data_IF_848804416658
#
_entry.id   IF_848804416658
#
_cell.length_a   1.000
_cell.length_b   1.000
_cell.length_c   1.000
_cell.angle_alpha   90.00
_cell.angle_beta   90.00
_cell.angle_gamma   90.00
#
_symmetry.space_group_name_H-M   'P 1'
#
loop_
_entity.id
_entity.type
_entity.pdbx_description
1 polymer ?
#
# COMPACT_ATOMS: atom_id res chain seq x y z
N UNK A 1 2.32 -28.09 -18.88
CA UNK A 1 3.62 -27.87 -18.66
C UNK A 1 3.60 -26.16 -18.08
N UNK A 2 3.56 -25.30 -17.52
CA UNK A 2 3.44 -23.94 -17.06
C UNK A 2 4.88 -23.49 -17.83
N UNK A 3 5.08 -22.50 -18.82
CA UNK A 3 6.08 -21.69 -19.18
C UNK A 3 6.46 -21.12 -17.85
N UNK A 4 7.56 -21.44 -16.90
CA UNK A 4 8.17 -20.71 -16.05
C UNK A 4 8.29 -19.14 -15.99
N UNK A 5 8.25 -18.89 -17.40
CA UNK A 5 8.33 -17.29 -17.53
C UNK A 5 6.85 -16.46 -17.03
N UNK A 6 5.64 -17.16 -17.20
CA UNK A 6 4.78 -16.17 -17.03
C UNK A 6 3.98 -16.39 -15.21
N UNK A 7 3.30 -15.58 -14.53
CA UNK A 7 3.42 -15.67 -13.16
C UNK A 7 2.17 -16.56 -13.51
N UNK A 8 1.84 -17.06 -11.96
CA UNK A 8 0.38 -17.63 -12.04
C UNK A 8 0.07 -17.54 -10.80
N UNK A 9 -1.32 -18.22 -9.90
CA UNK A 9 -1.67 -18.54 -8.48
C UNK A 9 -1.86 -19.98 -8.75
N UNK A 10 -1.14 -20.45 -7.37
CA UNK A 10 -1.13 -21.36 -6.84
C UNK A 10 -2.31 -21.97 -6.16
N UNK A 11 -3.70 -22.05 -6.40
CA UNK A 11 -4.88 -22.25 -5.34
C UNK A 11 -4.50 -23.65 -4.72
N UNK A 12 -4.56 -23.80 -3.61
CA UNK A 12 -5.14 -24.79 -2.58
C UNK A 12 -6.51 -24.63 -2.05
N UNK A 13 -7.26 -25.55 -2.54
CA UNK A 13 -8.64 -25.69 -1.89
C UNK A 13 -8.59 -26.53 -0.33
N UNK A 14 -9.55 -26.25 0.03
CA UNK A 14 -10.09 -26.62 2.22
C UNK A 14 -10.04 -28.22 1.85
N UNK A 15 -10.51 -28.93 0.20
CA UNK A 15 -10.54 -30.35 0.48
C UNK A 15 -8.80 -31.13 -0.06
N UNK A 16 -7.76 -30.26 -0.26
CA UNK A 16 -6.78 -30.25 -0.60
C UNK A 16 -6.19 -30.18 -1.88
N UNK A 17 -6.75 -30.37 -2.59
CA UNK A 17 -6.89 -30.13 -4.22
C UNK A 17 -5.79 -28.96 -4.58
N UNK A 18 -5.12 -28.89 -5.71
CA UNK A 18 -4.34 -28.02 -6.24
C UNK A 18 -4.68 -27.77 -7.34
N UNK A 19 -4.31 -26.78 -7.81
CA UNK A 19 -4.62 -25.99 -9.07
C UNK A 19 -3.59 -24.60 -9.27
N UNK A 20 -3.22 -24.57 -10.38
CA UNK A 20 -2.54 -23.83 -10.96
C UNK A 20 -3.05 -22.90 -11.83
N UNK A 21 -3.14 -21.34 -11.85
CA UNK A 21 -3.87 -20.72 -12.54
C UNK A 21 -2.75 -19.44 -13.15
N UNK A 22 -2.60 -19.59 -14.95
CA UNK A 22 -1.56 -18.74 -15.13
C UNK A 22 -2.72 -17.24 -15.32
N UNK A 23 -1.59 -16.17 -15.27
CA UNK A 23 -2.21 -14.94 -15.08
C UNK A 23 -1.19 -14.46 -16.11
N UNK A 24 -2.01 -14.39 -17.52
CA UNK A 24 -1.67 -13.67 -18.39
C UNK A 24 -1.97 -12.17 -19.18
N UNK A 25 -1.09 -11.64 -19.12
CA UNK A 25 -0.86 -9.80 -19.18
C UNK A 25 -1.68 -9.54 -20.86
N UNK A 26 -2.85 -9.16 -21.05
CA UNK A 26 -3.87 -8.37 -21.84
C UNK A 26 -2.23 -7.20 -22.05
N UNK A 27 -2.55 -6.40 -23.46
CA UNK A 27 -1.78 -5.10 -23.97
C UNK A 27 -2.13 -3.28 -23.31
N UNK A 28 -3.70 -3.56 -22.26
CA UNK A 28 -4.47 -2.25 -21.61
C UNK A 28 -3.86 -2.47 -20.10
N UNK A 29 -5.10 -3.56 -19.61
CA UNK A 29 -5.61 -4.02 -18.41
C UNK A 29 -5.92 -5.35 -18.42
N UNK A 30 -5.39 -6.06 -17.57
CA UNK A 30 -6.14 -7.27 -17.02
C UNK A 30 -6.71 -7.57 -15.68
N UNK A 31 -7.91 -8.09 -15.83
CA UNK A 31 -8.59 -8.27 -14.62
C UNK A 31 -9.39 -10.00 -14.80
N UNK A 32 -8.94 -10.48 -13.56
CA UNK A 32 -8.98 -11.73 -13.13
C UNK A 32 -10.10 -12.07 -12.04
N UNK A 33 -11.20 -12.24 -12.40
CA UNK A 33 -12.16 -12.40 -11.03
C UNK A 33 -12.34 -13.72 -10.78
N UNK A 34 -12.45 -13.51 -9.37
CA UNK A 34 -12.34 -14.75 -8.36
C UNK A 34 -13.74 -14.54 -7.79
N UNK A 35 -14.45 -15.74 -7.37
CA UNK A 35 -15.34 -15.72 -6.68
C UNK A 35 -16.20 -17.02 -6.45
N UNK A 36 -17.05 -17.38 -5.68
CA UNK A 36 -17.91 -18.35 -6.24
C UNK A 36 -18.83 -18.83 -7.05
N UNK A 37 -19.13 -17.98 -7.75
CA UNK A 37 -20.07 -18.31 -9.19
C UNK A 37 -19.17 -18.67 -10.48
N UNK A 38 -19.94 -18.84 -11.75
CA UNK A 38 -19.48 -19.39 -12.95
C UNK A 38 -19.09 -18.62 -13.66
N UNK A 39 -19.58 -17.04 -13.24
CA UNK A 39 -19.15 -15.42 -13.96
C UNK A 39 -18.05 -15.07 -13.86
N UNK A 40 -16.98 -16.02 -12.69
CA UNK A 40 -15.43 -15.67 -12.36
C UNK A 40 -14.50 -16.18 -13.22
N UNK A 41 -13.64 -15.76 -13.30
CA UNK A 41 -12.72 -16.18 -13.94
C UNK A 41 -11.98 -17.00 -13.43
N UNK A 42 -11.60 -17.46 -12.15
CA UNK A 42 -11.58 -18.23 -11.11
C UNK A 42 -12.93 -18.36 -10.03
N UNK A 43 -12.87 -20.12 -10.01
CA UNK A 43 -14.36 -20.33 -9.09
C UNK A 43 -13.99 -21.30 -8.14
N UNK A 44 -14.18 -20.44 -7.27
CA UNK A 44 -13.54 -21.40 -5.89
C UNK A 44 -14.99 -22.25 -5.45
N UNK A 45 -15.01 -23.77 -5.71
CA UNK A 45 -15.72 -24.55 -5.29
C UNK A 45 -14.55 -26.13 -5.10
N UNK A 46 -15.56 -26.84 -4.13
CA UNK A 46 -17.02 -26.38 -2.86
C UNK A 46 -16.73 -25.36 -1.94
N UNK A 47 -17.50 -24.82 -1.91
CA UNK A 47 -18.02 -23.87 -0.79
C UNK A 47 -19.41 -24.19 -0.04
N UNK A 48 -19.28 -25.14 0.61
CA UNK A 48 -20.07 -25.46 1.36
C UNK A 48 -21.53 -24.56 2.13
N UNK A 49 -20.75 -24.04 2.84
CA UNK A 49 -20.80 -22.53 4.22
C UNK A 49 -20.54 -21.54 3.18
N UNK A 50 -21.01 -21.20 2.30
CA UNK A 50 -20.88 -20.33 1.26
C UNK A 50 -20.36 -18.85 1.49
N UNK A 51 -19.13 -19.25 1.98
CA UNK A 51 -17.93 -18.22 2.60
C UNK A 51 -17.55 -16.89 1.39
N UNK A 52 -17.19 -17.38 0.26
CA UNK A 52 -16.91 -16.78 -1.07
C UNK A 52 -18.12 -16.14 -1.65
N UNK A 53 -18.11 -14.76 -1.56
CA UNK A 53 -18.96 -13.96 -2.21
C UNK A 53 -18.84 -14.57 -3.61
N UNK A 54 -20.12 -14.27 -4.51
CA UNK A 54 -20.52 -14.26 -5.65
C UNK A 54 -19.61 -13.79 -6.85
N UNK A 55 -18.62 -12.21 -6.57
CA UNK A 55 -17.58 -11.79 -6.94
C UNK A 55 -16.84 -11.63 -5.80
N UNK A 56 -15.50 -12.36 -5.05
CA UNK A 56 -15.21 -12.09 -4.02
C UNK A 56 -14.38 -10.60 -4.30
N UNK A 57 -13.19 -11.13 -4.95
CA UNK A 57 -12.16 -10.54 -5.08
C UNK A 57 -11.53 -10.67 -6.93
N UNK A 58 -10.16 -9.55 -7.10
CA UNK A 58 -10.13 -9.88 -8.66
C UNK A 58 -8.58 -9.19 -8.56
N UNK A 59 -7.95 -10.25 -8.97
CA UNK A 59 -5.96 -9.84 -9.34
C UNK A 59 -6.55 -8.89 -10.80
N UNK A 60 -5.49 -7.80 -10.85
CA UNK A 60 -5.47 -6.78 -11.51
C UNK A 60 -4.03 -6.50 -12.10
N UNK A 61 -3.79 -6.11 -13.30
CA UNK A 61 -2.96 -5.72 -13.70
C UNK A 61 -3.11 -4.53 -15.09
N UNK A 62 -2.39 -2.75 -14.30
CA UNK A 62 -2.86 -1.85 -14.94
C UNK A 62 -1.35 -1.53 -16.17
N UNK A 63 -1.72 -1.43 -16.79
CA UNK A 63 -0.59 -1.51 -18.20
C UNK A 63 0.25 -2.13 -18.52
N UNK A 64 1.37 -1.72 -19.02
CA UNK A 64 2.23 -2.32 -19.45
C UNK A 64 3.95 -3.08 -18.22
N UNK A 65 3.03 -2.37 -17.06
CA UNK A 65 4.36 -2.53 -15.69
C UNK A 65 4.81 -3.85 -15.42
N UNK A 66 3.73 -5.05 -16.04
CA UNK A 66 4.39 -5.95 -15.64
C UNK A 66 4.05 -6.39 -14.02
N UNK A 67 3.35 -5.38 -13.33
CA UNK A 67 3.10 -6.21 -12.08
C UNK A 67 1.32 -6.54 -11.55
N UNK A 68 1.59 -7.32 -10.74
CA UNK A 68 0.02 -7.31 -10.63
C UNK A 68 -0.26 -7.06 -9.17
N UNK A 69 -1.92 -6.69 -8.90
CA UNK A 69 -2.67 -6.20 -7.24
C UNK A 69 -3.73 -7.06 -7.33
N UNK A 70 -3.98 -7.19 -5.97
CA UNK A 70 -4.94 -8.21 -5.55
C UNK A 70 -6.24 -7.07 -4.62
N UNK A 71 -7.56 -7.04 -5.40
CA UNK A 71 -8.33 -5.81 -5.09
C UNK A 71 -9.39 -6.61 -4.26
N UNK A 72 -10.17 -6.04 -3.29
CA UNK A 72 -11.37 -6.38 -2.98
C UNK A 72 -12.31 -5.37 -2.47
N UNK A 73 -13.44 -5.06 -3.46
CA UNK A 73 -13.89 -3.80 -2.97
C UNK A 73 -14.99 -4.30 -1.95
N UNK A 74 -15.32 -5.25 -1.23
CA UNK A 74 -16.30 -5.42 -0.45
C UNK A 74 -16.83 -7.19 -0.72
N UNK A 75 -15.75 -7.81 -0.31
CA UNK A 75 -16.67 -9.43 -0.11
C UNK A 75 -16.83 -9.48 1.34
N UNK A 76 -17.93 -10.18 1.41
CA UNK A 76 -18.72 -10.76 2.25
C UNK A 76 -18.11 -10.91 3.90
N UNK A 77 -16.82 -11.92 3.46
CA UNK A 77 -15.87 -11.91 4.36
C UNK A 77 -14.48 -11.90 4.45
N UNK A 78 -14.25 -11.12 3.59
CA UNK A 78 -13.38 -10.39 3.36
C UNK A 78 -11.91 -11.41 2.42
N UNK A 79 -10.81 -10.36 1.98
CA UNK A 79 -9.69 -11.30 1.41
C UNK A 79 -8.81 -10.95 2.33
N UNK A 80 -7.68 -11.62 3.13
CA UNK A 80 -6.45 -10.85 3.18
C UNK A 80 -5.15 -11.65 2.17
N UNK A 81 -4.39 -11.07 2.67
CA UNK A 81 -2.68 -10.93 2.00
C UNK A 81 -1.79 -11.36 3.28
N UNK A 82 -0.83 -11.78 2.83
CA UNK A 82 0.07 -12.02 3.49
C UNK A 82 1.52 -12.29 2.72
N UNK A 83 2.74 -11.39 2.67
CA UNK A 83 3.36 -11.35 2.02
C UNK A 83 4.62 -11.99 2.92
N UNK A 84 5.73 -12.55 2.38
CA UNK A 84 6.52 -13.19 2.56
C UNK A 84 7.53 -12.19 3.74
N UNK A 85 7.70 -13.21 4.90
CA UNK A 85 8.16 -12.30 6.34
C UNK A 85 6.75 -11.41 6.76
N UNK A 86 6.10 -11.41 6.55
CA UNK A 86 4.89 -10.26 7.08
C UNK A 86 3.59 -10.82 7.86
N UNK A 87 2.61 -9.68 8.17
CA UNK A 87 1.85 -10.23 9.13
C UNK A 87 0.22 -10.40 8.07
N UNK A 88 -0.82 -10.44 7.71
CA UNK A 88 -1.99 -10.52 7.12
C UNK A 88 -2.26 -8.80 6.93
N UNK A 89 -2.91 -8.88 6.43
CA UNK A 89 -3.31 -7.33 6.15
C UNK A 89 -5.08 -7.47 5.01
N UNK A 90 -5.71 -6.82 5.47
CA UNK A 90 -7.01 -6.97 5.50
C UNK A 90 -7.30 -6.10 3.40
N UNK A 91 -7.32 -6.35 2.71
CA UNK A 91 -7.48 -6.03 1.48
C UNK A 91 -8.18 -4.95 1.14
N UNK A 92 -9.66 -5.32 2.18
CA UNK A 92 -10.63 -4.20 1.34
C UNK A 92 -9.84 -2.85 2.29
N UNK A 93 -9.35 -2.60 2.65
CA UNK A 93 -8.51 -1.37 3.37
C UNK A 93 -8.22 -0.14 2.68
N UNK A 94 -7.65 -1.08 1.19
CA UNK A 94 -7.08 -0.33 -0.28
C UNK A 94 -8.07 0.01 -0.62
N UNK A 95 -9.32 -0.40 -0.94
CA UNK A 95 -10.59 -0.40 -1.93
C UNK A 95 -9.88 -0.47 -3.25
N UNK A 96 -9.77 0.16 -4.10
CA UNK A 96 -9.90 0.43 -5.54
C UNK A 96 -8.37 0.32 -5.86
N UNK A 97 -7.54 0.90 -5.14
CA UNK A 97 -5.99 0.67 -5.46
C UNK A 97 -5.77 -0.71 -5.31
N UNK A 98 -6.16 -1.71 -4.12
CA UNK A 98 -5.64 -3.03 -3.91
C UNK A 98 -4.28 -3.35 -3.17
N UNK A 99 -3.68 -4.42 -3.02
CA UNK A 99 -2.49 -4.65 -2.71
C UNK A 99 -1.82 -5.08 -3.70
N UNK A 100 -0.29 -4.51 -3.83
CA UNK A 100 0.27 -5.37 -4.57
C UNK A 100 0.26 -6.78 -4.13
N UNK A 101 0.93 -7.91 -5.27
CA UNK A 101 1.69 -8.57 -5.35
C UNK A 101 3.07 -9.14 -5.19
N UNK A 102 3.37 -9.52 -4.18
CA UNK A 102 5.19 -10.09 -4.59
C UNK A 102 5.30 -11.62 -4.36
N UNK A 103 6.24 -11.93 -5.35
CA UNK A 103 6.36 -13.50 -5.20
C UNK A 103 6.49 -14.11 -3.91
N UNK A 104 5.56 -15.44 -4.04
CA UNK A 104 5.15 -15.97 -2.52
C UNK A 104 4.22 -15.22 -1.94
N UNK A 105 3.52 -14.20 -2.50
CA UNK A 105 2.42 -13.67 -1.68
C UNK A 105 1.45 -14.83 -1.30
N UNK A 106 0.45 -15.12 -0.36
CA UNK A 106 -0.40 -15.61 0.32
C UNK A 106 -1.70 -14.65 -0.05
N UNK A 107 -2.41 -15.44 -0.51
CA UNK A 107 -4.28 -14.73 -0.99
C UNK A 107 -4.90 -15.51 -0.13
N UNK A 108 -5.50 -15.08 1.14
CA UNK A 108 -6.66 -16.48 2.13
C UNK A 108 -7.96 -15.54 1.22
N UNK A 109 -8.78 -16.17 1.14
CA UNK A 109 -10.35 -16.17 0.71
C UNK A 109 -10.89 -16.28 1.70
N UNK A 110 -11.26 -15.58 2.85
CA UNK A 110 -11.74 -15.66 4.23
C UNK A 110 -10.88 -15.96 5.37
N UNK A 111 -11.09 -15.73 6.54
CA UNK A 111 -10.35 -16.31 7.58
C UNK A 111 -11.34 -17.17 8.25
N UNK A 112 -10.59 -18.32 8.78
CA UNK A 112 -11.24 -19.33 9.31
C UNK A 112 -10.32 -19.53 10.52
N UNK A 113 -10.71 -20.04 11.69
CA UNK A 113 -9.72 -20.63 12.98
C UNK A 113 -10.05 -22.67 12.77
N UNK A 114 -11.15 -22.87 12.05
CA UNK A 114 -12.06 -24.12 12.23
C UNK A 114 -11.55 -24.45 10.82
N UNK A 115 -11.63 -24.01 10.38
CA UNK A 115 -11.63 -24.58 8.66
C UNK A 115 -10.44 -24.13 7.72
N UNK A 116 -10.15 -24.62 6.47
CA UNK A 116 -8.78 -24.31 5.99
C UNK A 116 -9.60 -23.27 4.76
N UNK A 117 -9.35 -22.25 4.64
CA UNK A 117 -9.50 -21.39 3.55
C UNK A 117 -9.16 -21.58 2.34
N UNK A 118 -10.30 -21.24 1.44
CA UNK A 118 -8.81 -21.16 -0.06
C UNK A 118 -7.61 -20.35 0.39
N UNK A 119 -6.68 -20.87 -0.12
CA UNK A 119 -5.22 -20.26 -0.46
C UNK A 119 -4.95 -19.94 -1.44
N UNK A 120 -4.44 -18.66 -1.79
CA UNK A 120 -3.93 -18.43 -3.73
C UNK A 120 -2.77 -18.24 -3.24
N UNK A 121 -1.64 -18.50 -3.69
CA UNK A 121 -0.24 -18.64 -3.38
C UNK A 121 0.39 -17.64 -4.61
N UNK A 122 0.46 -16.34 -4.56
CA UNK A 122 1.47 -15.64 -6.23
C UNK A 122 2.84 -16.02 -6.52
N UNK A 123 2.78 -16.59 -7.77
CA UNK A 123 4.39 -17.28 -8.19
C UNK A 123 4.71 -16.28 -9.05
N UNK A 124 5.09 -15.01 -9.21
CA UNK A 124 6.36 -15.09 -10.16
C UNK A 124 7.89 -15.02 -10.22
N UNK A 125 8.55 -15.51 -10.99
CA UNK A 125 10.01 -16.12 -10.70
C UNK A 125 10.73 -14.52 -11.22
N UNK A 126 10.22 -13.85 -12.21
CA UNK A 126 10.70 -12.67 -11.96
C UNK A 126 10.95 -11.69 -11.16
N UNK A 127 9.83 -11.70 -10.38
CA UNK A 127 9.87 -11.18 -9.12
C UNK A 127 10.70 -11.35 -7.86
N UNK A 128 10.61 -12.72 -7.77
CA UNK A 128 11.47 -13.25 -7.25
C UNK A 128 13.21 -13.40 -6.98
N UNK A 129 13.42 -12.64 -7.96
CA UNK A 129 14.76 -11.82 -8.01
C UNK A 129 14.70 -10.59 -7.49
N UNK A 130 13.53 -9.85 -7.50
CA UNK A 130 13.65 -8.38 -6.39
C UNK A 130 13.19 -9.01 -4.83
N UNK A 131 13.56 -9.30 -4.00
CA UNK A 131 13.15 -9.33 -2.66
C UNK A 131 12.34 -8.41 -2.17
N UNK A 132 10.97 -9.13 -1.60
CA UNK A 132 10.42 -7.99 -1.08
C UNK A 132 10.88 -7.32 -0.18
N UNK A 133 11.22 -5.98 -0.34
CA UNK A 133 12.05 -5.20 0.45
C UNK A 133 10.89 -4.75 1.52
N UNK A 134 11.27 -5.12 2.58
CA UNK A 134 10.18 -4.53 4.04
C UNK A 134 9.90 -2.93 3.40
N UNK A 135 8.12 -2.79 4.22
CA UNK A 135 7.66 -1.93 3.33
C UNK A 135 8.40 -0.17 4.68
N UNK A 136 8.53 0.83 3.80
CA UNK A 136 9.45 1.37 4.39
C UNK A 136 7.73 2.46 4.87
N UNK A 137 8.39 2.89 5.81
CA UNK A 137 7.15 4.07 6.24
C UNK A 137 8.00 5.15 6.73
N UNK A 138 8.01 6.23 7.17
CA UNK A 138 8.07 7.71 7.63
C UNK A 138 7.70 7.35 9.41
N UNK A 139 8.67 7.80 9.84
CA UNK A 139 8.28 7.95 11.02
C UNK A 139 8.96 9.28 11.79
N UNK A 140 8.38 10.26 12.47
CA UNK A 140 8.78 11.37 12.99
C UNK A 140 8.73 11.42 14.83
N UNK A 141 10.06 11.39 15.03
CA UNK A 141 10.27 11.86 16.25
C UNK A 141 10.36 13.29 17.00
N UNK A 142 9.21 13.46 17.68
CA UNK A 142 8.56 14.97 18.04
C UNK A 142 9.39 15.50 19.31
N UNK A 143 10.23 14.55 20.03
CA UNK A 143 10.78 14.93 21.57
C UNK A 143 12.48 15.70 20.33
N UNK A 144 12.60 15.05 19.60
CA UNK A 144 14.24 15.01 18.75
C UNK A 144 13.95 15.93 17.55
N UNK A 145 12.82 15.92 16.83
CA UNK A 145 12.22 16.74 16.05
C UNK A 145 13.36 16.37 14.75
N UNK A 146 13.41 14.57 14.61
CA UNK A 146 13.98 13.73 13.64
C UNK A 146 12.92 13.33 13.06
N UNK A 147 13.45 13.31 11.27
CA UNK A 147 12.41 12.28 10.39
C UNK A 147 13.38 11.16 10.02
N UNK A 148 12.89 10.25 10.36
CA UNK A 148 13.52 9.23 9.74
C UNK A 148 12.46 7.88 8.89
N UNK A 149 12.87 7.45 7.90
CA UNK A 149 12.50 6.26 6.70
C UNK A 149 13.15 5.15 7.75
N UNK A 150 11.82 4.21 8.00
CA UNK A 150 12.09 2.83 8.84
C UNK A 150 11.69 2.10 7.85
N UNK A 151 12.83 0.82 7.15
CA UNK A 151 12.82 0.02 6.65
C UNK A 151 12.87 -1.43 7.51
N UNK A 152 11.82 -2.19 7.94
CA UNK A 152 12.24 -3.39 8.79
C UNK A 152 12.89 -2.83 10.28
N UNK A 153 13.90 -2.82 10.54
CA UNK A 153 14.05 -2.56 12.02
C UNK A 153 15.11 -1.56 12.29
N UNK A 154 15.55 -1.09 10.66
CA UNK A 154 16.58 -0.07 9.84
C UNK A 154 16.01 1.04 10.14
N UNK A 155 16.64 2.17 10.93
CA UNK A 155 15.90 3.64 10.99
C UNK A 155 16.95 4.76 10.04
N UNK A 156 16.26 5.11 9.15
CA UNK A 156 17.53 6.02 7.87
C UNK A 156 17.15 7.33 8.54
N UNK A 157 18.08 8.35 9.21
CA UNK A 157 17.79 9.75 9.56
C UNK A 157 17.52 10.65 8.14
N UNK A 158 16.32 11.29 7.63
CA UNK A 158 16.61 12.69 6.88
C UNK A 158 16.96 13.94 7.33
N UNK A 159 17.74 14.37 6.49
CA UNK A 159 18.57 15.60 7.35
C UNK A 159 17.59 16.49 6.76
N UNK A 160 16.73 17.33 7.21
CA UNK A 160 16.11 18.42 7.10
C UNK A 160 16.76 19.53 7.11
N UNK A 161 16.20 20.70 6.25
CA UNK A 161 16.84 22.01 5.72
C UNK A 161 16.16 22.89 7.42
N UNK A 162 16.49 24.00 7.79
CA UNK A 162 15.48 24.66 8.55
C UNK A 162 14.35 24.72 8.39
N UNK A 163 13.76 25.61 7.23
CA UNK A 163 12.26 25.72 6.55
C UNK A 163 11.55 24.28 6.39
N UNK A 164 12.44 23.09 5.88
CA UNK A 164 11.52 21.78 5.65
C UNK A 164 11.65 21.78 7.35
N UNK A 165 12.17 21.73 8.40
CA UNK A 165 12.00 21.32 9.94
C UNK A 165 10.93 21.94 10.51
N UNK A 166 10.97 23.31 10.51
CA UNK A 166 9.62 23.81 11.07
C UNK A 166 8.21 23.55 10.38
N UNK A 167 7.81 23.24 9.08
CA UNK A 167 6.77 22.19 8.09
C UNK A 167 6.86 20.76 8.50
N UNK A 168 7.65 20.14 9.23
CA UNK A 168 7.57 19.14 9.18
C UNK A 168 6.96 19.02 10.62
N UNK A 169 7.68 19.57 11.90
CA UNK A 169 7.37 19.85 13.07
C UNK A 169 5.49 20.57 12.98
N UNK A 170 5.25 21.16 12.71
CA UNK A 170 4.09 22.08 12.48
C UNK A 170 3.17 20.90 12.01
N UNK A 171 3.39 20.27 10.80
CA UNK A 171 2.84 18.77 10.42
C UNK A 171 2.39 18.08 11.52
N UNK A 172 3.44 17.60 12.15
CA UNK A 172 3.63 16.51 13.07
C UNK A 172 2.59 16.77 14.00
N UNK A 173 3.16 18.12 14.98
CA UNK A 173 2.21 18.78 15.72
C UNK A 173 0.83 18.79 15.90
N UNK A 174 0.20 18.70 14.22
CA UNK A 174 -0.87 19.12 14.03
C UNK A 174 -1.66 17.54 13.75
N UNK A 175 -1.02 16.67 13.37
CA UNK A 175 -1.43 15.06 13.78
C UNK A 175 -1.12 14.23 14.85
N UNK A 176 -0.34 14.93 15.99
CA UNK A 176 -0.36 14.81 17.43
C UNK A 176 -1.77 15.56 18.07
N UNK A 177 -1.99 16.40 17.93
CA UNK A 177 -3.30 17.10 18.28
C UNK A 177 -4.50 16.42 17.71
N UNK A 178 -4.42 15.83 16.69
CA UNK A 178 -5.61 15.13 15.77
C UNK A 178 -5.29 13.69 16.99
N UNK A 179 -5.02 13.46 17.52
CA UNK A 179 -4.35 11.57 18.47
C UNK A 179 -3.64 10.93 17.70
N UNK A 180 -2.81 11.58 16.96
CA UNK A 180 -1.70 10.79 15.43
C UNK A 180 -2.61 10.48 14.36
N UNK A 181 -3.29 10.67 13.93
CA UNK A 181 -3.92 10.75 12.35
C UNK A 181 -3.44 11.95 11.71
N UNK A 182 -3.13 11.91 10.29
CA UNK A 182 -3.02 12.57 9.55
C UNK A 182 -3.69 13.39 9.22
N UNK A 183 -4.02 14.98 9.59
CA UNK A 183 -4.73 15.72 9.17
C UNK A 183 -4.36 17.31 8.11
N UNK A 184 -5.48 17.79 7.70
CA UNK A 184 -5.10 18.74 6.51
C UNK A 184 -4.44 19.82 7.78
N UNK A 185 -3.56 20.85 6.84
CA UNK A 185 -2.63 21.40 7.11
C UNK A 185 -3.05 22.79 6.12
N UNK A 186 -3.23 24.08 6.67
CA UNK A 186 -3.96 24.77 5.75
C UNK A 186 -2.89 25.60 5.00
N UNK A 187 -2.69 26.00 3.92
CA UNK A 187 -1.86 26.47 3.22
C UNK A 187 -1.50 27.80 4.04
N UNK A 188 -2.32 28.95 4.30
CA UNK A 188 -2.11 30.05 5.52
C UNK A 188 -1.25 30.00 6.58
N UNK A 189 -1.53 28.37 7.43
CA UNK A 189 -0.77 27.99 8.55
C UNK A 189 -0.05 27.87 8.35
N UNK A 190 0.35 26.77 6.93
CA UNK A 190 1.43 26.40 6.75
C UNK A 190 2.92 27.62 6.44
N UNK A 191 2.53 28.50 5.82
CA UNK A 191 2.86 29.63 5.77
C UNK A 191 3.69 30.42 6.78
N UNK A 192 2.30 30.52 7.27
CA UNK A 192 2.90 31.08 9.27
C UNK A 192 3.67 30.43 9.88
N UNK A 193 3.75 29.08 9.80
CA UNK A 193 4.38 28.30 10.61
C UNK A 193 6.12 28.50 9.93
N UNK A 194 6.19 28.46 8.85
CA UNK A 194 7.45 28.20 8.23
C UNK A 194 8.05 29.75 8.09
N UNK A 195 7.44 30.60 7.61
CA UNK A 195 7.73 31.67 7.14
C UNK A 195 7.71 32.97 8.12
N UNK A 196 6.59 32.72 9.17
CA UNK A 196 6.44 33.48 9.85
C UNK A 196 5.02 35.10 8.88
N UNK A 197 5.45 35.79 9.79
CA UNK A 197 4.73 37.00 8.94
C UNK A 197 5.39 37.51 7.73
N UNK A 198 5.75 36.91 7.37
CA UNK A 198 6.85 37.10 5.69
C UNK A 198 5.83 37.12 4.49
N UNK A 199 4.83 38.39 4.28
CA UNK A 199 3.80 38.18 3.24
C UNK A 199 4.27 38.03 1.81
N UNK A 200 5.72 38.13 1.69
CA UNK A 200 6.30 38.07 0.59
C UNK A 200 5.68 36.50 -0.20
N UNK A 201 5.64 35.17 0.68
CA UNK A 201 5.34 33.45 0.81
C UNK A 201 4.38 33.44 0.36
N UNK A 202 4.45 32.60 -0.47
CA UNK A 202 2.79 31.89 -1.59
C UNK A 202 2.66 30.54 -1.16
N UNK A 203 1.59 29.95 -1.73
CA UNK A 203 1.05 28.75 -1.63
C UNK A 203 2.28 27.86 -2.44
N UNK A 204 2.65 28.45 -3.50
CA UNK A 204 3.91 28.04 -4.24
C UNK A 204 4.98 27.72 -3.39
N UNK A 205 5.48 28.52 -2.59
CA UNK A 205 6.97 28.46 -1.98
C UNK A 205 6.58 26.97 -1.23
N UNK A 206 5.43 26.98 -0.51
CA UNK A 206 4.96 25.84 0.30
C UNK A 206 5.24 24.74 -0.72
N UNK A 207 4.31 24.79 -1.90
CA UNK A 207 4.40 23.21 -2.69
C UNK A 207 5.84 22.94 -3.36
N UNK A 208 6.79 24.12 -3.26
CA UNK A 208 8.25 23.89 -3.70
C UNK A 208 9.10 23.28 -2.24
N UNK A 209 8.84 24.23 -1.30
CA UNK A 209 9.51 22.90 0.00
C UNK A 209 8.84 21.02 -0.25
N UNK A 210 7.52 20.78 -0.30
CA UNK A 210 7.12 19.78 -0.17
C UNK A 210 7.59 18.93 -1.41
N UNK A 211 7.52 19.53 -2.64
CA UNK A 211 8.32 18.72 -3.85
C UNK A 211 9.44 18.34 -3.68
N UNK A 212 10.15 19.08 -2.63
CA UNK A 212 11.72 19.49 -2.79
C UNK A 212 12.01 17.91 -1.40
N UNK A 213 11.47 17.93 -0.46
CA UNK A 213 11.33 17.07 0.58
C UNK A 213 10.50 15.72 0.04
N UNK A 214 9.48 15.84 -0.77
CA UNK A 214 9.11 14.23 -1.45
C UNK A 214 10.25 14.17 -2.42
N UNK A 215 10.85 14.41 -2.96
CA UNK A 215 12.09 13.67 -4.04
C UNK A 215 13.06 13.76 -3.14
N UNK A 216 13.40 14.39 -2.28
CA UNK A 216 15.19 13.61 -1.15
C UNK A 216 14.19 12.60 -0.16
N UNK A 217 13.27 12.29 0.09
CA UNK A 217 12.41 11.21 0.32
C UNK A 217 12.79 9.92 -0.60
N UNK A 218 11.86 10.15 -1.50
CA UNK A 218 11.71 9.25 -3.13
C UNK A 218 13.06 9.09 -3.97
N UNK A 219 13.86 10.01 -3.88
CA UNK A 219 15.30 9.47 -4.70
C UNK A 219 16.44 8.65 -4.20
N UNK A 220 16.31 8.63 -2.63
CA UNK A 220 16.95 7.61 -1.52
C UNK A 220 16.06 6.90 -1.24
N UNK A 221 14.58 6.38 -1.45
CA UNK A 221 14.03 5.57 -0.50
C UNK A 221 12.97 4.94 -1.78
N UNK A 222 12.73 4.18 -2.81
CA UNK A 222 11.84 4.05 -4.03
C UNK A 222 10.88 3.28 -3.85
N UNK A 223 10.32 3.05 -2.11
CA UNK A 223 8.80 2.23 -1.85
C UNK A 223 8.06 3.35 -0.99
N UNK A 224 8.57 4.29 -0.73
CA UNK A 224 7.69 5.45 -0.05
C UNK A 224 6.59 6.04 -0.87
N UNK A 225 5.25 5.86 -1.18
CA UNK A 225 4.70 6.66 -1.99
C UNK A 225 3.37 7.36 -0.95
N UNK A 226 2.98 8.78 -1.20
CA UNK A 226 1.56 9.69 -0.69
C UNK A 226 2.46 9.94 0.87
N UNK A 227 3.65 10.82 1.32
CA UNK A 227 4.21 11.15 2.01
C UNK A 227 3.50 12.57 2.43
N UNK A 228 3.13 13.43 1.13
CA UNK A 228 2.00 14.59 1.27
C UNK A 228 1.40 13.95 0.35
N UNK A 229 -0.18 14.28 0.69
CA UNK A 229 -1.45 14.28 0.39
C UNK A 229 -1.39 15.78 -0.31
N UNK A 230 -2.26 16.10 -1.48
CA UNK A 230 -2.60 17.62 -1.85
C UNK A 230 -3.94 18.06 -1.80
N UNK A 231 -4.58 18.14 -1.21
CA UNK A 231 -6.24 18.62 -0.86
C UNK A 231 -6.07 19.63 -1.86
N UNK A 232 -6.91 19.94 -3.51
CA UNK A 232 -6.66 21.24 -4.13
C UNK A 232 -7.32 22.56 -3.34
N UNK A 233 -6.33 23.89 -3.44
CA UNK A 233 -6.38 24.65 -3.33
C UNK A 233 -6.85 24.93 -1.34
N UNK A 234 -6.80 24.07 -0.65
CA UNK A 234 -6.73 23.77 0.89
C UNK A 234 -5.29 23.89 1.30
N UNK A 235 -4.73 23.48 1.18
CA UNK A 235 -3.69 22.61 1.84
C UNK A 235 -2.92 21.00 1.63
N UNK A 236 -2.17 20.83 2.55
CA UNK A 236 -1.65 19.50 2.23
C UNK A 236 -1.71 18.58 3.96
N UNK A 237 -2.05 17.68 3.73
CA UNK A 237 -1.89 16.22 4.77
C UNK A 237 -0.08 15.51 4.91
N UNK A 238 0.30 14.95 5.66
CA UNK A 238 1.26 14.49 5.92
C UNK A 238 1.27 13.27 6.73
N UNK A 239 1.77 12.32 6.26
CA UNK A 239 1.73 10.89 6.40
C UNK A 239 2.46 10.47 7.15
N UNK A 240 2.70 10.71 8.19
CA UNK A 240 3.63 9.91 9.60
C UNK A 240 3.40 9.16 10.23
N UNK A 241 4.16 8.24 10.85
CA UNK A 241 4.25 7.90 12.30
C UNK A 241 4.88 8.60 12.94
N UNK A 242 3.85 8.99 14.62
CA UNK A 242 4.60 9.98 15.29
C UNK A 242 4.89 8.95 16.44
N UNK A 243 6.37 9.03 17.35
CA UNK A 243 6.89 8.65 18.09
C UNK A 243 7.78 9.41 18.84
N UNK A 244 8.07 9.27 20.26
CA UNK A 244 8.55 10.29 21.29
C UNK A 244 9.77 9.88 22.00
#
# INVERSE_FOLDING_TARGET
>A
MINPEVPFLKIQYPDGREQNYPLVSKTEETIIKIGRLDHNDIVLQPDPEERVSRTHCYILQKGNQGFWWVVDEGSANGTWIRHPGGSDQDVRLQGDKGVRLYHEALILIYRSSENSPFKLTFWDEKDSTKKPQPESFLEYNLSQSKLFIVTGDNHYPIKLTPLQRKMVDYMAEQNHQNQGEPTLCQHSDLIQAIWGDDLTKTNGDVANLICRLQKEITDNHNNINNVFETLRNEGYVFNVKLVY
#
